data_IF_095044069248
#
_entry.id   IF_095044069248
#
_cell.length_a   1.000
_cell.length_b   1.000
_cell.length_c   1.000
_cell.angle_alpha   90.00
_cell.angle_beta   90.00
_cell.angle_gamma   90.00
#
_symmetry.space_group_name_H-M   'P 1'
#
loop_
_entity.id
_entity.type
_entity.pdbx_description
1 polymer ?
#
# COMPACT_ATOMS: atom_id res chain seq x y z
N UNK A 1 23.28 33.30 39.24
CA UNK A 1 23.51 33.30 37.78
C UNK A 1 23.15 32.60 37.29
N UNK A 2 22.52 32.51 36.38
CA UNK A 2 21.85 30.92 35.75
C UNK A 2 23.39 30.86 34.44
N UNK A 3 23.35 29.31 34.97
CA UNK A 3 24.14 28.62 34.30
C UNK A 3 24.00 28.36 32.60
N UNK A 4 24.97 29.21 31.79
CA UNK A 4 24.81 28.82 30.59
C UNK A 4 25.00 27.34 29.91
N UNK A 5 25.43 26.74 31.05
CA UNK A 5 24.90 25.19 30.14
C UNK A 5 23.51 24.65 30.43
N UNK A 6 23.05 25.16 31.27
CA UNK A 6 21.40 24.55 31.68
C UNK A 6 20.93 25.23 29.87
N UNK A 7 21.04 26.48 29.73
CA UNK A 7 20.34 27.25 28.30
C UNK A 7 21.30 25.97 27.06
N UNK A 8 22.54 25.75 27.06
CA UNK A 8 22.91 24.67 26.05
C UNK A 8 22.34 23.57 25.98
N UNK A 9 21.98 23.07 27.14
CA UNK A 9 21.27 21.51 27.52
C UNK A 9 19.37 21.77 26.92
N UNK A 10 19.03 22.92 26.89
CA UNK A 10 16.90 23.28 26.85
C UNK A 10 17.20 23.07 24.85
N UNK A 11 18.43 23.22 24.36
CA UNK A 11 18.63 23.08 22.92
C UNK A 11 18.41 21.67 22.20
N UNK A 12 18.74 20.53 23.44
CA UNK A 12 18.85 19.04 23.09
C UNK A 12 17.54 18.48 22.30
N UNK A 13 16.58 18.85 22.69
CA UNK A 13 15.30 18.58 22.13
C UNK A 13 15.03 18.94 20.82
N UNK A 14 15.22 19.85 20.43
CA UNK A 14 14.99 20.82 19.06
C UNK A 14 16.13 20.00 18.15
N UNK A 15 17.62 19.87 18.43
CA UNK A 15 18.23 19.39 17.75
C UNK A 15 18.02 17.97 17.50
N UNK A 16 17.42 17.12 18.32
CA UNK A 16 17.19 16.10 18.62
C UNK A 16 15.58 15.53 17.19
N UNK A 17 14.59 16.91 17.55
CA UNK A 17 13.43 17.21 16.47
C UNK A 17 14.37 17.22 15.36
N UNK A 18 15.35 18.32 14.88
CA UNK A 18 15.44 18.36 13.79
C UNK A 18 16.56 17.17 12.96
N UNK A 19 17.19 16.39 13.73
CA UNK A 19 17.43 14.65 13.47
C UNK A 19 16.67 14.09 12.81
N UNK A 20 15.58 14.00 13.90
CA UNK A 20 14.15 13.11 13.49
C UNK A 20 13.59 13.82 12.03
N UNK A 21 13.28 14.64 12.00
CA UNK A 21 13.01 15.42 10.57
C UNK A 21 13.55 15.31 9.36
N UNK A 22 14.97 15.40 9.56
CA UNK A 22 15.96 15.07 8.49
C UNK A 22 15.94 13.79 7.99
N UNK A 23 15.79 12.53 8.93
CA UNK A 23 15.78 11.24 8.39
C UNK A 23 14.00 10.96 8.37
N UNK A 24 13.18 11.29 8.41
CA UNK A 24 11.96 11.14 8.47
C UNK A 24 11.18 11.50 6.92
N UNK A 25 12.11 12.22 6.34
CA UNK A 25 11.58 13.01 5.00
C UNK A 25 12.18 11.80 4.05
N UNK A 26 11.65 11.14 3.68
CA UNK A 26 12.02 9.87 2.34
C UNK A 26 11.23 10.55 0.84
N UNK A 27 11.81 9.88 -0.10
CA UNK A 27 11.44 10.40 -1.43
C UNK A 27 10.69 10.15 -1.78
N UNK A 28 9.64 10.76 -2.35
CA UNK A 28 8.26 10.29 -3.05
C UNK A 28 8.55 9.30 -4.11
N UNK A 29 7.84 7.98 -3.78
CA UNK A 29 8.50 6.48 -4.19
C UNK A 29 8.01 6.90 -5.95
N UNK A 30 8.48 6.94 -6.59
CA UNK A 30 8.57 6.65 -8.35
C UNK A 30 7.12 6.15 -8.64
N UNK A 31 6.33 6.66 -10.16
CA UNK A 31 5.23 6.13 -10.14
C UNK A 31 5.47 4.43 -10.74
N UNK A 32 4.29 3.72 -10.49
CA UNK A 32 4.38 2.22 -11.18
C UNK A 32 4.39 2.11 -12.52
N UNK A 33 5.34 2.14 -12.98
CA UNK A 33 5.33 2.40 -14.86
C UNK A 33 4.86 0.98 -15.06
N UNK A 34 4.19 0.86 -16.10
CA UNK A 34 3.41 -0.06 -16.63
C UNK A 34 3.72 -0.38 -18.23
N UNK A 35 4.01 -2.26 -18.13
CA UNK A 35 4.66 -2.13 -20.19
C UNK A 35 3.15 -2.35 -20.60
N UNK A 36 2.08 -2.52 -20.10
CA UNK A 36 0.65 -2.33 -21.23
C UNK A 36 0.65 -1.35 -22.05
N UNK A 37 0.15 -1.53 -23.28
CA UNK A 37 -0.07 -0.93 -24.26
C UNK A 37 -1.65 -0.30 -23.25
N UNK A 38 -1.93 1.22 -23.31
CA UNK A 38 -3.10 1.74 -23.20
C UNK A 38 -4.06 1.36 -23.61
N UNK A 39 -3.85 0.34 -24.78
CA UNK A 39 -5.41 -0.18 -25.17
C UNK A 39 -5.12 -1.62 -24.85
N UNK A 40 -4.47 -2.43 -24.33
CA UNK A 40 -3.92 -3.66 -24.47
C UNK A 40 -5.56 -4.03 -23.37
N UNK A 41 -5.80 -3.30 -22.33
CA UNK A 41 -6.76 -3.74 -21.46
C UNK A 41 -8.39 -4.58 -22.39
N UNK A 42 -8.51 -5.50 -21.98
CA UNK A 42 -9.66 -6.06 -22.59
C UNK A 42 -10.99 -6.65 -22.30
N UNK A 43 -11.55 -5.89 -22.28
CA UNK A 43 -13.21 -5.70 -20.61
C UNK A 43 -13.89 -6.98 -21.08
N UNK A 44 -14.18 -7.58 -22.25
CA UNK A 44 -15.10 -8.94 -22.49
C UNK A 44 -14.63 -10.18 -21.60
N UNK A 45 -13.15 -10.28 -21.71
CA UNK A 45 -12.05 -11.08 -21.05
C UNK A 45 -12.10 -11.05 -19.74
N UNK A 46 -12.19 -9.36 -19.30
CA UNK A 46 -11.84 -9.41 -17.90
C UNK A 46 -13.43 -9.88 -16.82
N UNK A 47 -14.11 -9.75 -17.66
CA UNK A 47 -15.59 -9.25 -17.10
C UNK A 47 -16.23 -11.28 -17.27
N UNK A 48 -15.77 -11.88 -18.29
CA UNK A 48 -15.73 -13.34 -18.59
C UNK A 48 -15.24 -14.07 -17.27
N UNK A 49 -13.55 -13.47 -17.16
CA UNK A 49 -13.10 -14.38 -15.85
C UNK A 49 -13.74 -13.60 -14.34
N UNK A 50 -14.23 -12.45 -14.37
CA UNK A 50 -14.22 -12.23 -12.90
C UNK A 50 -15.77 -12.12 -12.94
N UNK A 51 -16.62 -11.81 -13.67
CA UNK A 51 -18.30 -11.58 -13.42
C UNK A 51 -19.41 -12.29 -13.76
N UNK A 52 -19.03 -13.13 -15.64
CA UNK A 52 -19.27 -14.09 -16.33
C UNK A 52 -20.03 -14.87 -15.85
N UNK A 53 -20.71 -15.68 -16.66
CA UNK A 53 -21.16 -17.07 -16.30
C UNK A 53 -20.45 -17.88 -16.38
N UNK A 54 -20.49 -18.64 -14.98
CA UNK A 54 -19.03 -19.40 -14.43
C UNK A 54 -18.02 -19.02 -14.42
N UNK A 55 -17.71 -17.15 -14.11
CA UNK A 55 -16.65 -16.16 -13.74
C UNK A 55 -16.22 -16.69 -12.35
N UNK A 56 -15.39 -16.49 -11.37
CA UNK A 56 -14.42 -15.76 -10.34
C UNK A 56 -16.09 -15.72 -9.26
N UNK A 57 -16.82 -14.90 -10.04
CA UNK A 57 -17.75 -14.81 -8.77
C UNK A 57 -18.80 -15.38 -8.55
N UNK A 58 -19.48 -16.37 -9.54
CA UNK A 58 -20.43 -17.41 -9.35
C UNK A 58 -19.97 -18.64 -8.82
N UNK A 59 -18.18 -19.10 -8.96
CA UNK A 59 -17.58 -20.02 -8.30
C UNK A 59 -17.31 -19.92 -6.87
N UNK A 60 -17.15 -18.40 -6.52
CA UNK A 60 -16.96 -18.19 -5.21
C UNK A 60 -18.54 -16.84 -4.33
N UNK A 61 -19.63 -17.23 -4.50
CA UNK A 61 -20.43 -16.43 -3.80
C UNK A 61 -20.32 -15.46 -2.57
N UNK A 62 -19.34 -15.97 -1.90
CA UNK A 62 -18.90 -15.52 -0.44
C UNK A 62 -17.85 -15.29 -0.28
N UNK A 63 -17.55 -13.75 -0.42
CA UNK A 63 -15.86 -13.67 -0.37
C UNK A 63 -15.45 -12.48 0.82
N UNK A 64 -16.50 -12.97 2.14
CA UNK A 64 -15.51 -11.85 3.47
C UNK A 64 -14.75 -11.94 3.56
N UNK A 65 -13.46 -10.86 3.26
CA UNK A 65 -12.31 -10.75 3.92
C UNK A 65 -12.11 -11.78 5.32
N UNK A 66 -11.33 -12.64 5.36
CA UNK A 66 -10.37 -13.70 5.68
C UNK A 66 -11.58 -14.80 6.59
N UNK A 67 -12.48 -15.36 5.48
CA UNK A 67 -13.26 -16.51 5.37
C UNK A 67 -12.75 -17.55 4.27
N UNK A 68 -13.25 -18.73 4.60
CA UNK A 68 -13.24 -19.68 3.89
C UNK A 68 -12.83 -19.64 2.44
N UNK A 69 -14.22 -19.11 1.92
CA UNK A 69 -14.59 -18.32 0.43
C UNK A 69 -13.27 -18.04 -0.27
N UNK A 70 -12.70 -16.85 0.85
CA UNK A 70 -11.78 -15.37 0.20
C UNK A 70 -10.45 -16.67 0.07
N UNK A 71 -10.31 -17.70 1.39
CA UNK A 71 -8.73 -18.35 1.28
C UNK A 71 -9.09 -19.30 -0.22
N UNK A 72 -10.14 -19.90 -0.60
CA UNK A 72 -10.07 -20.58 -1.51
C UNK A 72 -10.10 -19.89 -2.99
N UNK A 73 -10.81 -18.54 -2.99
CA UNK A 73 -10.69 -17.54 -4.10
C UNK A 73 -9.22 -17.35 -4.25
N UNK A 74 -8.31 -16.94 -3.49
CA UNK A 74 -7.07 -16.70 -3.43
C UNK A 74 -5.91 -18.25 -3.83
N UNK A 75 -6.26 -19.56 -3.25
CA UNK A 75 -6.16 -20.31 -4.14
C UNK A 75 -5.99 -21.05 -5.56
N UNK A 76 -6.83 -20.26 -6.32
CA UNK A 76 -7.44 -20.24 -7.48
C UNK A 76 -6.30 -19.39 -8.36
N UNK A 77 -5.95 -18.40 -7.63
CA UNK A 77 -5.25 -17.30 -8.33
C UNK A 77 -4.16 -17.26 -8.13
N UNK A 78 -3.63 -18.17 -7.26
CA UNK A 78 -2.45 -18.86 -7.51
C UNK A 78 -1.62 -20.02 -8.16
#
# INVERSE_FOLDING_TARGET
MLDPRIYRAAFIPVLFALVLVAFSLEDRPRPLGTTLAPDAFQGDRAYGRADGLLGLADRHPRRRPGSAGDDRLAGELE
#
